data_IF_470374908039
#
_entry.id   IF_470374908039
#
_cell.length_a   1.000
_cell.length_b   1.000
_cell.length_c   1.000
_cell.angle_alpha   90.00
_cell.angle_beta   90.00
_cell.angle_gamma   90.00
#
_symmetry.space_group_name_H-M   'P 1'
#
loop_
_entity.id
_entity.type
_entity.pdbx_description
1 polymer ?
#
# COMPACT_ATOMS: atom_id res chain seq x y z
N UNK A 1 -17.70 -3.20 -19.11
CA UNK A 1 -17.26 -1.47 -18.71
C UNK A 1 -16.03 -1.67 -18.31
N UNK A 2 -15.46 -2.83 -17.74
CA UNK A 2 -14.16 -2.76 -16.74
C UNK A 2 -12.88 -2.83 -18.12
N UNK A 3 -13.46 -4.40 -18.41
CA UNK A 3 -12.62 -4.50 -20.14
C UNK A 3 -11.99 -4.05 -20.77
N UNK A 4 -12.84 -2.86 -21.41
CA UNK A 4 -12.09 -1.50 -22.17
C UNK A 4 -11.25 -0.70 -21.87
N UNK A 5 -10.95 -0.79 -20.41
CA UNK A 5 -10.42 0.19 -19.68
C UNK A 5 -8.57 -0.46 -19.19
N UNK A 6 -8.97 -2.37 -19.63
CA UNK A 6 -7.78 -3.16 -19.02
C UNK A 6 -6.49 -2.66 -19.69
N UNK A 7 -6.80 -2.03 -21.05
CA UNK A 7 -5.63 -1.67 -21.75
C UNK A 7 -4.75 -0.35 -21.50
N UNK A 8 -5.57 0.51 -20.80
CA UNK A 8 -5.04 1.99 -19.93
C UNK A 8 -3.94 1.06 -18.72
N UNK A 9 -4.67 0.52 -17.68
CA UNK A 9 -4.42 -0.34 -16.61
C UNK A 9 -2.96 -0.92 -16.79
N UNK A 10 -2.87 -1.59 -18.03
CA UNK A 10 -1.78 -2.51 -18.35
C UNK A 10 -0.07 -1.43 -18.58
N UNK A 11 -0.87 -0.67 -19.55
CA UNK A 11 0.00 0.20 -20.38
C UNK A 11 0.46 1.25 -19.13
N UNK A 12 0.28 1.57 -18.27
CA UNK A 12 0.78 2.12 -17.04
C UNK A 12 1.68 1.77 -15.71
N UNK A 13 1.47 0.17 -16.24
CA UNK A 13 1.82 -0.59 -15.18
C UNK A 13 3.33 -1.68 -16.07
N UNK A 14 4.13 -0.83 -15.66
CA UNK A 14 5.57 -1.39 -16.44
C UNK A 14 5.61 -2.78 -15.98
N UNK A 15 5.56 -3.38 -14.49
CA UNK A 15 5.35 -4.80 -14.16
C UNK A 15 4.45 -5.08 -13.91
N UNK A 16 3.80 -6.68 -14.63
CA UNK A 16 2.58 -7.30 -14.12
C UNK A 16 2.08 -7.39 -12.95
N UNK A 17 1.63 -6.63 -12.22
CA UNK A 17 1.51 -6.80 -10.56
C UNK A 17 -0.30 -7.62 -10.43
N UNK A 18 -0.30 -8.54 -9.58
CA UNK A 18 -1.66 -8.96 -9.23
C UNK A 18 -2.58 -8.20 -8.68
N UNK A 19 -3.76 -7.82 -9.07
CA UNK A 19 -4.69 -7.28 -8.93
C UNK A 19 -4.74 -6.64 -7.06
N UNK A 20 -5.22 -8.25 -6.59
CA UNK A 20 -5.03 -7.75 -5.22
C UNK A 20 -3.93 -7.64 -4.56
N UNK A 21 -2.99 -7.43 -4.60
CA UNK A 21 -1.45 -6.34 -4.15
C UNK A 21 -1.63 -5.09 -4.55
N UNK A 22 -2.37 -4.63 -5.77
CA UNK A 22 -2.66 -3.33 -5.58
C UNK A 22 -3.98 -2.72 -5.36
N UNK A 23 -4.68 -3.63 -4.75
CA UNK A 23 -5.92 -3.20 -3.70
C UNK A 23 -5.10 -3.25 -2.53
N UNK A 24 -4.21 -4.12 -2.17
CA UNK A 24 -3.94 -4.50 -0.67
C UNK A 24 -3.24 -3.57 -0.11
N UNK A 25 -2.09 -2.62 -1.50
CA UNK A 25 -1.56 -1.55 -1.25
C UNK A 25 -2.12 -0.09 -1.16
N UNK A 26 -3.22 0.21 -1.94
CA UNK A 26 -4.30 0.92 -1.53
C UNK A 26 -5.19 1.29 -0.65
N UNK A 27 -5.49 0.25 0.04
CA UNK A 27 -5.97 -0.30 0.87
C UNK A 27 -5.58 -0.18 2.45
N UNK A 28 -3.59 -0.13 2.33
CA UNK A 28 -3.02 0.34 3.40
C UNK A 28 -2.98 1.80 3.58
N UNK A 29 -2.22 2.08 2.63
CA UNK A 29 -2.53 4.12 1.81
C UNK A 29 -3.54 4.60 2.74
N UNK A 30 -4.92 3.84 2.11
CA UNK A 30 -5.84 4.76 2.69
C UNK A 30 -6.39 4.72 3.76
N UNK A 31 -5.71 3.37 4.65
CA UNK A 31 -6.18 3.40 6.42
C UNK A 31 -5.39 4.20 6.91
N UNK A 32 -3.96 4.49 6.40
CA UNK A 32 -2.92 5.48 7.10
C UNK A 32 -3.46 6.79 6.82
N UNK A 33 -4.55 7.46 5.97
CA UNK A 33 -4.50 8.96 5.54
C UNK A 33 -5.68 9.28 6.33
N UNK A 34 -6.89 8.02 6.67
CA UNK A 34 -7.81 8.22 7.59
C UNK A 34 -7.40 8.43 8.58
N UNK A 35 -6.92 7.40 9.19
CA UNK A 35 -5.89 6.98 10.65
C UNK A 35 -4.95 9.15 10.71
N UNK A 36 -4.52 9.41 9.63
CA UNK A 36 -3.93 10.86 9.82
C UNK A 36 -4.65 12.19 9.33
N UNK A 37 -5.96 11.87 9.20
CA UNK A 37 -6.73 13.16 8.48
C UNK A 37 -6.55 14.65 9.68
N UNK A 38 -6.03 15.37 8.69
CA UNK A 38 -5.81 16.99 9.13
C UNK A 38 -4.09 17.00 9.25
N UNK A 39 -3.59 15.83 9.48
CA UNK A 39 -1.92 15.91 9.07
C UNK A 39 -1.29 16.58 7.50
N UNK A 40 -0.80 17.90 8.06
CA UNK A 40 -0.14 18.75 7.04
C UNK A 40 1.33 18.26 6.34
N UNK A 41 1.91 17.62 7.50
CA UNK A 41 3.12 17.31 7.86
C UNK A 41 3.75 16.22 6.80
N UNK A 42 4.20 16.11 5.53
CA UNK A 42 4.11 14.84 5.24
C UNK A 42 5.48 14.07 5.86
N UNK A 43 6.45 14.82 5.82
CA UNK A 43 7.71 13.82 6.50
C UNK A 43 7.28 12.84 7.91
N UNK A 44 6.52 13.41 8.52
CA UNK A 44 5.20 12.61 10.03
C UNK A 44 4.40 11.69 9.49
N UNK A 45 3.95 11.82 7.89
CA UNK A 45 3.01 10.72 7.27
C UNK A 45 4.21 9.76 6.56
N UNK A 46 5.43 10.01 6.08
CA UNK A 46 6.56 8.68 5.81
C UNK A 46 6.82 7.90 6.94
N UNK A 47 7.23 8.95 8.27
CA UNK A 47 7.43 8.11 9.19
C UNK A 47 6.81 7.12 10.09
N UNK A 48 5.31 7.44 9.75
CA UNK A 48 4.26 6.40 10.14
C UNK A 48 3.78 5.80 9.59
N UNK A 49 4.50 5.73 7.99
CA UNK A 49 4.15 4.47 6.80
C UNK A 49 5.35 4.03 6.79
N UNK A 50 6.77 4.22 7.45
CA UNK A 50 7.83 3.75 7.58
C UNK A 50 7.73 2.55 8.98
N UNK A 51 7.23 3.08 10.20
CA UNK A 51 7.34 2.48 11.22
C UNK A 51 5.73 1.19 11.01
N UNK A 52 4.59 1.41 10.50
CA UNK A 52 3.81 0.15 9.87
C UNK A 52 4.71 -0.69 8.91
N UNK A 53 5.28 0.04 8.23
CA UNK A 53 6.16 -1.11 7.14
C UNK A 53 6.93 -1.97 7.84
N UNK A 54 7.66 -1.07 8.75
CA UNK A 54 8.54 -2.34 9.84
C UNK A 54 7.93 -3.06 10.67
N UNK A 55 6.95 -2.74 11.49
CA UNK A 55 5.83 -3.94 12.27
C UNK A 55 5.15 -4.91 11.37
N UNK A 56 5.14 -4.35 10.56
CA UNK A 56 4.75 -5.69 9.76
C UNK A 56 5.46 -7.00 8.66
N UNK A 57 6.95 -5.87 8.95
CA UNK A 57 7.92 -7.18 8.66
C UNK A 57 8.52 -7.76 9.52
N UNK A 58 8.22 -6.97 10.78
CA UNK A 58 8.60 -7.76 12.39
C UNK A 58 7.62 -8.50 12.73
N UNK A 59 6.24 -8.62 12.17
CA UNK A 59 5.10 -9.56 12.29
C UNK A 59 5.75 -11.05 11.30
N UNK A 60 5.77 -10.62 10.31
CA UNK A 60 5.91 -12.14 9.22
C UNK A 60 7.21 -12.31 8.99
N UNK A 61 8.46 -11.61 9.74
CA UNK A 61 9.81 -12.47 10.15
C UNK A 61 9.42 -13.33 11.45
N UNK A 62 8.55 -12.78 12.75
CA UNK A 62 8.33 -13.61 13.59
C UNK A 62 7.70 -14.86 13.16
N UNK A 63 6.51 -14.38 12.57
CA UNK A 63 5.80 -15.37 11.86
C UNK A 63 6.47 -16.81 11.20
N UNK A 64 7.29 -16.67 10.25
CA UNK A 64 8.14 -17.45 9.90
C UNK A 64 9.01 -18.09 11.09
N UNK A 65 9.93 -17.82 11.85
CA UNK A 65 10.47 -18.22 13.10
C UNK A 65 10.11 -19.05 13.61
N UNK A 66 8.56 -19.29 13.73
CA UNK A 66 7.42 -19.95 14.86
C UNK A 66 7.39 -20.87 13.96
#
# INVERSE_FOLDING_TARGET
>A
MLLGHLEGFLNYCRTKVRLGVVEAVNGNIKAMVCRGRGQKNLHYLLLKAERMAATKTEFLVSRKAA
#
